data_IF_461817430195
#
_entry.id   IF_461817430195
#
_cell.length_a   1.000
_cell.length_b   1.000
_cell.length_c   1.000
_cell.angle_alpha   90.00
_cell.angle_beta   90.00
_cell.angle_gamma   90.00
#
_symmetry.space_group_name_H-M   'P 1'
#
loop_
_entity.id
_entity.type
_entity.pdbx_description
1 polymer ?
#
# COMPACT_ATOMS: atom_id res chain seq x y z
N UNK A 1 -12.19 -21.39 71.83
CA UNK A 1 -13.38 -21.24 72.29
C UNK A 1 -14.47 -21.34 72.07
N UNK A 2 -15.00 -22.41 71.43
CA UNK A 2 -16.88 -22.00 71.03
C UNK A 2 -17.56 -21.01 71.90
N UNK A 3 -18.37 -20.67 70.82
CA UNK A 3 -19.49 -21.08 69.64
C UNK A 3 -20.64 -20.43 69.59
N UNK A 4 -21.32 -20.45 68.52
CA UNK A 4 -23.19 -20.77 68.51
C UNK A 4 -22.96 -20.17 67.45
N UNK A 5 -23.38 -20.74 65.93
CA UNK A 5 -24.74 -21.49 65.09
C UNK A 5 -25.56 -20.01 64.80
N UNK A 6 -26.15 -20.19 63.58
CA UNK A 6 -26.57 -21.06 63.13
C UNK A 6 -27.49 -20.83 61.67
N UNK A 7 -26.53 -21.63 60.62
CA UNK A 7 -28.00 -21.97 59.46
C UNK A 7 -28.58 -21.09 58.78
N UNK A 8 -29.18 -20.62 57.83
CA UNK A 8 -29.26 -21.97 56.18
C UNK A 8 -29.45 -21.19 54.85
N UNK A 9 -29.21 -21.71 53.99
CA UNK A 9 -29.85 -22.29 53.18
C UNK A 9 -29.56 -22.15 51.97
N UNK A 10 -29.00 -23.55 50.99
CA UNK A 10 -29.17 -23.83 50.03
C UNK A 10 -30.10 -22.70 48.50
N UNK A 11 -29.20 -22.31 47.84
CA UNK A 11 -30.05 -22.61 45.94
C UNK A 11 -28.94 -22.71 45.26
N UNK A 12 -28.72 -23.96 44.77
CA UNK A 12 -28.34 -24.68 43.80
C UNK A 12 -29.10 -23.46 42.18
N UNK A 13 -28.83 -22.81 41.61
CA UNK A 13 -28.91 -22.43 39.71
C UNK A 13 -27.58 -22.27 39.00
N UNK A 14 -27.89 -23.10 38.29
CA UNK A 14 -26.19 -22.97 37.31
C UNK A 14 -26.76 -21.72 36.42
N UNK A 15 -25.45 -21.31 35.67
CA UNK A 15 -25.55 -21.42 34.51
C UNK A 15 -24.36 -20.00 34.25
N UNK A 16 -23.17 -20.97 33.37
CA UNK A 16 -22.45 -20.48 32.44
C UNK A 16 -23.12 -19.06 31.83
N UNK A 17 -22.39 -17.90 31.18
CA UNK A 17 -21.93 -17.35 30.37
C UNK A 17 -21.09 -16.19 30.57
N UNK A 18 -20.11 -16.24 29.07
CA UNK A 18 -18.71 -15.46 28.88
C UNK A 18 -19.17 -13.97 28.88
N UNK A 19 -19.06 -13.35 29.55
CA UNK A 19 -18.71 -11.79 28.89
C UNK A 19 -17.79 -11.82 27.84
N UNK A 20 -17.84 -12.17 26.98
CA UNK A 20 -17.07 -12.08 25.36
C UNK A 20 -17.13 -10.65 25.01
N UNK A 21 -17.16 -9.62 25.16
CA UNK A 21 -17.57 -8.54 23.55
C UNK A 21 -16.07 -8.14 23.20
N UNK A 22 -16.65 -9.23 21.80
CA UNK A 22 -15.67 -9.18 21.00
C UNK A 22 -15.94 -8.34 19.89
N UNK A 23 -15.77 -6.85 19.14
CA UNK A 23 -15.69 -5.95 18.57
C UNK A 23 -16.67 -6.17 17.71
N UNK A 24 -17.71 -5.64 16.99
CA UNK A 24 -18.73 -5.56 15.94
C UNK A 24 -17.71 -5.32 14.65
N UNK A 25 -17.40 -6.42 13.79
CA UNK A 25 -17.30 -5.98 12.14
C UNK A 25 -18.26 -4.70 11.47
N UNK A 26 -17.28 -4.10 10.42
CA UNK A 26 -18.15 -3.44 9.96
C UNK A 26 -19.32 -3.56 8.96
N UNK A 27 -20.18 -2.84 8.62
CA UNK A 27 -21.32 -3.30 7.77
C UNK A 27 -21.15 -4.22 6.30
N UNK A 28 -19.91 -3.76 5.83
CA UNK A 28 -19.20 -4.39 4.28
C UNK A 28 -18.52 -5.54 4.79
N UNK A 29 -18.45 -6.05 6.03
CA UNK A 29 -17.64 -7.33 5.73
C UNK A 29 -18.98 -8.43 5.83
N UNK A 30 -19.85 -8.72 5.59
CA UNK A 30 -20.82 -9.39 5.61
C UNK A 30 -21.76 -9.86 4.65
N UNK A 31 -21.13 -9.45 3.20
CA UNK A 31 -21.29 -10.26 1.84
C UNK A 31 -20.09 -11.34 1.88
N UNK A 32 -20.55 -13.10 2.57
CA UNK A 32 -19.62 -13.74 2.01
C UNK A 32 -20.47 -14.15 0.77
N UNK A 33 -19.62 -14.46 -0.23
CA UNK A 33 -20.48 -15.69 -1.30
C UNK A 33 -20.52 -17.15 -0.30
N UNK A 34 -21.59 -18.11 -0.92
CA UNK A 34 -21.57 -18.97 -0.08
C UNK A 34 -20.30 -20.08 -0.14
N UNK A 35 -20.00 -20.13 0.84
CA UNK A 35 -18.78 -21.10 1.27
C UNK A 35 -19.49 -22.38 1.21
N UNK A 36 -19.34 -23.30 0.18
CA UNK A 36 -19.39 -24.68 0.44
C UNK A 36 -18.56 -25.11 1.90
N UNK A 37 -19.79 -25.82 2.53
CA UNK A 37 -19.06 -26.48 3.79
C UNK A 37 -18.11 -27.27 3.63
N UNK A 38 -16.97 -27.11 4.41
CA UNK A 38 -16.00 -28.71 4.11
C UNK A 38 -16.53 -29.83 4.69
N UNK A 39 -17.28 -30.66 3.92
CA UNK A 39 -16.92 -31.69 4.05
C UNK A 39 -15.46 -32.21 3.95
N UNK A 40 -15.00 -33.29 5.09
CA UNK A 40 -13.64 -33.42 4.61
C UNK A 40 -13.77 -34.75 3.49
N UNK A 41 -13.62 -34.04 2.43
CA UNK A 41 -13.30 -35.06 0.95
C UNK A 41 -11.81 -35.41 0.44
N UNK A 42 -11.57 -36.62 0.30
CA UNK A 42 -10.69 -36.41 0.06
C UNK A 42 -9.82 -36.08 -1.28
N UNK A 43 -8.40 -36.04 -1.09
CA UNK A 43 -7.41 -34.98 -2.00
C UNK A 43 -7.16 -35.66 -3.49
N UNK A 44 -8.58 -35.36 -4.01
CA UNK A 44 -9.22 -35.64 -5.34
C UNK A 44 -9.42 -34.00 -5.81
N UNK A 45 -8.73 -32.88 -5.70
CA UNK A 45 -9.66 -31.91 -6.52
C UNK A 45 -8.79 -31.86 -8.16
N UNK A 46 -10.06 -31.92 -8.88
CA UNK A 46 -9.99 -31.80 -10.42
C UNK A 46 -8.59 -30.94 -11.01
N UNK A 47 -8.50 -29.85 -10.49
CA UNK A 47 -7.95 -28.83 -10.85
C UNK A 47 -6.74 -29.17 -10.84
N UNK A 48 -6.32 -29.56 -9.28
CA UNK A 48 -4.60 -29.80 -8.41
C UNK A 48 -4.34 -30.75 -9.86
N UNK A 49 -5.05 -31.68 -10.05
CA UNK A 49 -4.70 -33.28 -10.85
C UNK A 49 -3.99 -32.46 -12.57
N UNK A 50 -4.77 -30.79 -12.86
CA UNK A 50 -4.64 -30.13 -13.92
C UNK A 50 -3.33 -29.60 -13.61
N UNK A 51 -3.20 -29.04 -12.66
CA UNK A 51 -2.22 -27.86 -12.04
C UNK A 51 -0.82 -28.51 -12.25
N UNK A 52 -1.19 -29.98 -11.92
CA UNK A 52 0.66 -30.73 -11.10
C UNK A 52 1.04 -31.48 -12.90
N UNK A 53 0.43 -31.24 -13.69
CA UNK A 53 0.79 -31.33 -15.25
C UNK A 53 2.12 -30.43 -15.57
N UNK A 54 1.59 -29.25 -15.21
CA UNK A 54 2.11 -28.21 -16.30
C UNK A 54 2.85 -27.72 -15.04
N UNK A 55 3.49 -28.04 -13.93
CA UNK A 55 4.32 -27.47 -12.79
C UNK A 55 5.79 -28.09 -13.37
N UNK A 56 7.40 -27.76 -12.94
CA UNK A 56 7.96 -28.29 -12.89
C UNK A 56 8.50 -29.50 -11.94
N UNK A 57 9.54 -30.26 -12.39
CA UNK A 57 10.02 -31.62 -11.99
C UNK A 57 10.40 -31.51 -10.61
N UNK A 58 9.46 -31.92 -9.28
CA UNK A 58 9.87 -31.19 -8.08
C UNK A 58 9.35 -30.15 -7.62
N UNK A 59 8.21 -29.62 -8.17
CA UNK A 59 7.23 -28.34 -7.49
C UNK A 59 6.28 -29.18 -6.57
N UNK A 60 6.03 -28.15 -5.53
CA UNK A 60 5.45 -28.76 -4.70
C UNK A 60 4.14 -26.96 -4.87
N UNK A 61 3.09 -27.11 -4.64
CA UNK A 61 1.85 -25.90 -4.49
C UNK A 61 2.17 -25.08 -3.27
N UNK A 62 2.50 -23.80 -2.93
CA UNK A 62 2.55 -23.20 -2.58
C UNK A 62 1.32 -22.00 -2.19
N UNK A 63 0.87 -22.20 -1.27
CA UNK A 63 0.14 -21.01 -0.59
C UNK A 63 0.23 -19.06 -0.26
N UNK A 64 -0.11 -18.27 -0.88
CA UNK A 64 0.30 -16.87 -0.52
C UNK A 64 -0.13 -16.56 0.92
N UNK A 65 0.77 -16.07 1.91
CA UNK A 65 -0.22 -15.89 3.00
C UNK A 65 -0.98 -14.63 2.72
N UNK A 66 -1.04 -13.93 1.63
CA UNK A 66 -2.11 -12.66 1.89
C UNK A 66 -2.49 -12.65 0.50
N UNK A 67 -4.15 -12.59 0.10
CA UNK A 67 -4.91 -12.33 1.25
C UNK A 67 -5.02 -13.49 2.36
N UNK A 68 -5.63 -13.71 3.22
CA UNK A 68 -5.44 -14.32 4.39
C UNK A 68 -6.53 -15.75 3.75
N UNK A 69 -5.80 -17.37 3.37
CA UNK A 69 -6.79 -18.05 3.15
C UNK A 69 -7.09 -18.28 1.70
N UNK A 70 -6.08 -17.75 1.00
CA UNK A 70 -6.06 -18.00 -0.81
C UNK A 70 -5.17 -18.67 -0.68
N UNK A 71 -5.63 -19.72 -1.46
CA UNK A 71 -5.22 -20.66 -2.16
C UNK A 71 -4.18 -20.54 -2.94
N UNK A 72 -3.06 -21.97 -3.31
CA UNK A 72 -1.91 -22.01 -4.16
C UNK A 72 -2.46 -22.04 -5.68
N UNK A 73 -3.99 -22.37 -5.66
CA UNK A 73 -4.61 -22.76 -7.36
C UNK A 73 -5.37 -21.28 -6.91
N UNK A 74 -5.50 -20.46 -7.92
CA UNK A 74 -6.72 -19.48 -8.04
C UNK A 74 -7.40 -19.41 -9.55
N UNK A 75 -8.31 -19.31 -9.19
CA UNK A 75 -9.25 -18.89 -10.73
C UNK A 75 -9.58 -17.59 -11.11
N UNK A 76 -9.43 -16.90 -12.17
CA UNK A 76 -9.61 -15.88 -12.76
C UNK A 76 -9.78 -15.14 -14.13
N UNK A 77 -10.88 -14.93 -14.62
CA UNK A 77 -11.56 -14.03 -15.60
C UNK A 77 -10.13 -12.81 -15.88
N UNK A 78 -9.16 -13.19 -16.22
CA UNK A 78 -8.02 -12.24 -17.18
C UNK A 78 -8.23 -11.04 -17.93
N UNK A 79 -8.79 -11.97 -18.76
CA UNK A 79 -8.66 -11.32 -20.64
C UNK A 79 -10.60 -11.18 -20.66
N UNK A 80 -11.20 -11.08 -20.07
CA UNK A 80 -12.86 -11.22 -20.16
C UNK A 80 -13.72 -11.76 -20.89
N UNK A 81 -13.18 -13.07 -21.82
CA UNK A 81 -13.55 -13.69 -22.07
C UNK A 81 -14.88 -14.66 -21.89
N UNK A 82 -14.87 -14.69 -19.98
CA UNK A 82 -15.92 -15.13 -19.38
C UNK A 82 -15.47 -16.62 -18.81
N UNK A 83 -14.23 -17.33 -19.46
CA UNK A 83 -14.34 -18.43 -18.88
C UNK A 83 -12.36 -17.83 -17.83
N UNK A 84 -12.29 -18.58 -16.56
CA UNK A 84 -11.35 -18.19 -15.85
C UNK A 84 -10.09 -18.96 -16.31
N UNK A 85 -8.78 -18.34 -16.46
CA UNK A 85 -7.93 -18.70 -16.24
C UNK A 85 -7.37 -18.78 -14.78
N UNK A 86 -6.62 -20.34 -14.56
CA UNK A 86 -5.74 -21.03 -13.54
C UNK A 86 -4.43 -20.57 -13.43
N UNK A 87 -4.38 -19.56 -12.40
CA UNK A 87 -3.38 -19.18 -11.76
C UNK A 87 -2.83 -20.52 -10.44
N UNK A 88 -1.53 -20.90 -10.29
CA UNK A 88 -0.61 -21.65 -9.81
C UNK A 88 0.65 -21.38 -9.30
N UNK A 89 0.80 -21.07 -7.84
CA UNK A 89 2.08 -20.81 -7.27
C UNK A 89 2.67 -21.53 -6.61
N UNK A 90 3.91 -22.33 -7.38
CA UNK A 90 4.79 -23.16 -6.26
C UNK A 90 5.91 -22.98 -6.11
N UNK A 91 6.79 -24.03 -5.32
CA UNK A 91 8.32 -24.03 -4.43
C UNK A 91 8.86 -25.62 -5.52
N UNK A 92 10.03 -25.47 -6.02
CA UNK A 92 10.74 -26.34 -6.32
C UNK A 92 12.46 -26.18 -5.25
N UNK A 93 12.03 -27.35 -4.76
CA UNK A 93 13.29 -27.51 -3.56
C UNK A 93 12.88 -27.12 -2.43
N UNK A 94 14.15 -27.07 -1.51
CA UNK A 94 13.79 -26.50 0.40
C UNK A 94 14.44 -25.24 0.18
N UNK A 95 13.55 -24.51 1.17
CA UNK A 95 13.56 -23.37 1.65
C UNK A 95 15.23 -22.64 1.69
N UNK A 96 15.13 -21.36 0.91
CA UNK A 96 14.55 -20.83 -0.09
C UNK A 96 13.59 -21.36 -1.40
N UNK A 97 14.54 -22.51 -1.47
CA UNK A 97 14.13 -22.96 -2.96
C UNK A 97 13.75 -22.34 -4.34
N UNK A 98 13.26 -22.33 -5.33
CA UNK A 98 12.73 -21.39 -6.62
C UNK A 98 11.35 -21.28 -6.43
N UNK A 99 10.65 -20.32 -5.96
CA UNK A 99 8.98 -20.03 -6.22
C UNK A 99 9.01 -19.47 -7.50
N UNK A 100 7.82 -19.18 -7.32
CA UNK A 100 7.06 -19.53 -9.49
C UNK A 100 5.69 -19.57 -9.22
N UNK A 101 5.61 -18.95 -10.22
CA UNK A 101 3.26 -19.20 -10.85
C UNK A 101 3.68 -19.49 -11.78
N UNK A 102 2.44 -20.04 -12.61
CA UNK A 102 2.09 -20.95 -14.25
C UNK A 102 0.84 -20.33 -13.82
N UNK A 103 -0.05 -19.53 -15.37
CA UNK A 103 -0.70 -19.19 -15.58
C UNK A 103 -1.40 -20.35 -16.93
N UNK A 104 -2.42 -20.78 -16.81
CA UNK A 104 -3.19 -22.17 -17.59
C UNK A 104 -4.34 -21.29 -18.02
N UNK A 105 -4.86 -21.31 -19.60
CA UNK A 105 -5.96 -21.01 -20.11
C UNK A 105 -6.51 -22.36 -20.85
N UNK A 106 -7.70 -22.43 -20.43
CA UNK A 106 -9.01 -23.18 -21.25
C UNK A 106 -8.98 -23.23 -22.81
N UNK A 107 -8.52 -23.88 -24.10
CA UNK A 107 -8.66 -24.08 -25.19
C UNK A 107 -8.73 -25.31 -25.88
N UNK A 108 -10.11 -25.31 -26.00
CA UNK A 108 -11.11 -26.31 -27.07
C UNK A 108 -11.05 -27.84 -25.95
N UNK A 109 -11.48 -27.20 -24.68
CA UNK A 109 -11.66 -28.09 -23.69
C UNK A 109 -10.20 -29.25 -23.50
N UNK A 110 -9.17 -27.99 -23.22
CA UNK A 110 -7.95 -28.78 -23.11
C UNK A 110 -6.85 -27.31 -22.24
N UNK A 111 -6.12 -27.56 -20.81
CA UNK A 111 -5.78 -26.50 -20.46
C UNK A 111 -4.31 -26.33 -21.10
N UNK A 112 -3.96 -24.84 -21.53
CA UNK A 112 -2.44 -24.83 -22.06
C UNK A 112 -2.07 -23.86 -21.19
N UNK A 113 -0.33 -24.29 -21.02
CA UNK A 113 0.61 -23.10 -20.38
C UNK A 113 0.22 -21.34 -21.46
N UNK A 114 -0.02 -20.59 -20.17
CA UNK A 114 -0.27 -19.42 -21.29
C UNK A 114 1.20 -18.24 -20.82
N UNK A 115 1.83 -18.41 -19.30
CA UNK A 115 2.69 -17.34 -18.64
C UNK A 115 2.74 -18.77 -17.69
N UNK A 116 4.49 -18.35 -17.47
CA UNK A 116 5.25 -18.78 -16.60
C UNK A 116 6.73 -17.69 -15.80
N UNK A 117 6.51 -18.01 -14.73
CA UNK A 117 7.10 -16.90 -13.78
C UNK A 117 8.23 -18.10 -12.78
N UNK A 118 9.15 -17.95 -12.92
CA UNK A 118 10.21 -18.35 -11.92
C UNK A 118 11.14 -17.64 -10.95
N UNK A 119 10.98 -17.05 -10.16
CA UNK A 119 11.33 -16.26 -9.54
C UNK A 119 12.60 -16.98 -8.32
N UNK A 120 13.77 -16.72 -8.63
CA UNK A 120 14.83 -17.62 -7.47
C UNK A 120 15.37 -16.90 -6.74
N UNK A 121 14.86 -15.55 -6.47
CA UNK A 121 15.85 -14.52 -5.17
C UNK A 121 14.44 -14.81 -4.29
N UNK A 122 13.43 -15.29 -4.01
CA UNK A 122 12.24 -14.73 -3.25
C UNK A 122 12.30 -15.95 -2.28
N UNK A 123 12.32 -15.97 -1.18
CA UNK A 123 12.21 -16.49 0.04
C UNK A 123 10.98 -17.13 0.57
N UNK A 124 9.49 -16.43 0.32
CA UNK A 124 8.22 -16.56 0.75
C UNK A 124 7.51 -15.70 -0.47
N UNK A 125 6.50 -16.64 -0.87
CA UNK A 125 5.43 -15.88 -1.34
C UNK A 125 4.37 -14.96 -0.82
N UNK A 126 4.65 -14.05 -0.29
CA UNK A 126 3.48 -13.09 0.31
C UNK A 126 2.56 -12.40 0.21
N UNK A 127 2.07 -12.72 -1.32
CA UNK A 127 0.74 -12.15 -1.65
C UNK A 127 0.45 -12.87 -3.15
N UNK A 128 -0.76 -13.17 -3.07
CA UNK A 128 -1.13 -13.68 -5.03
C UNK A 128 -2.51 -13.40 -4.72
N UNK A 129 -3.30 -12.52 -5.98
CA UNK A 129 -4.51 -12.12 -5.96
C UNK A 129 -4.48 -10.96 -7.11
N UNK A 130 -5.70 -10.90 -7.60
CA UNK A 130 -6.28 -10.18 -8.85
C UNK A 130 -7.10 -8.89 -8.40
N UNK A 131 -6.99 -7.90 -8.95
CA UNK A 131 -7.73 -6.50 -9.12
C UNK A 131 -7.80 -6.02 -10.10
N UNK A 132 -8.53 -5.13 -11.00
CA UNK A 132 -8.55 -4.22 -11.60
C UNK A 132 -7.68 -2.83 -11.39
N UNK A 133 -6.60 -3.24 -11.49
CA UNK A 133 -5.86 -1.72 -11.35
C UNK A 133 -5.92 -0.54 -12.43
N UNK A 134 -5.75 -1.32 -13.73
CA UNK A 134 -5.74 0.02 -14.41
C UNK A 134 -7.12 0.91 -15.11
N UNK A 135 -8.28 0.36 -14.26
CA UNK A 135 -9.38 0.88 -14.55
C UNK A 135 -10.07 0.33 -15.92
N UNK A 136 -9.17 -0.92 -16.55
CA UNK A 136 -10.06 -1.65 -17.89
C UNK A 136 -10.95 -2.13 -18.16
N UNK A 137 -11.52 -2.95 -16.93
CA UNK A 137 -12.53 -3.86 -16.66
C UNK A 137 -11.95 -5.22 -16.63
N UNK A 138 -10.76 -5.26 -16.78
CA UNK A 138 -9.90 -6.81 -16.55
C UNK A 138 -9.08 -6.05 -15.58
N UNK A 139 -8.83 -7.57 -14.83
CA UNK A 139 -7.62 -7.91 -13.45
C UNK A 139 -6.62 -7.92 -13.66
N UNK A 140 -5.44 -7.04 -13.62
CA UNK A 140 -4.08 -7.87 -13.13
C UNK A 140 -3.87 -9.00 -11.95
N UNK A 141 -3.11 -9.46 -12.33
CA UNK A 141 -2.08 -10.60 -11.17
C UNK A 141 -1.18 -9.56 -10.56
N UNK A 142 -1.39 -9.69 -9.13
CA UNK A 142 -1.07 -9.01 -8.03
C UNK A 142 0.45 -10.15 -7.84
N UNK A 143 1.37 -10.23 -7.68
CA UNK A 143 2.53 -11.24 -6.83
C UNK A 143 3.71 -10.95 -6.12
N UNK A 144 2.78 -10.75 -4.72
CA UNK A 144 3.84 -10.61 -3.58
C UNK A 144 4.87 -11.24 -3.21
N UNK A 145 6.17 -11.17 -3.21
CA UNK A 145 7.36 -11.43 -2.91
C UNK A 145 8.06 -11.23 -1.64
N UNK A 146 8.70 -11.98 -0.85
CA UNK A 146 9.54 -11.35 0.07
C UNK A 146 11.06 -11.93 -0.23
N UNK A 147 11.84 -11.00 -0.29
CA UNK A 147 13.09 -10.88 -0.83
C UNK A 147 14.13 -10.78 0.15
N UNK A 148 15.35 -11.11 0.36
CA UNK A 148 15.81 -11.07 1.08
C UNK A 148 17.24 -10.23 0.60
N UNK A 149 16.92 -8.48 0.88
CA UNK A 149 17.41 -7.50 0.24
C UNK A 149 19.31 -7.26 0.82
N UNK A 150 20.01 -7.93 1.25
CA UNK A 150 21.24 -8.97 1.54
C UNK A 150 21.48 -8.99 0.18
N UNK A 151 21.22 -9.61 -0.58
CA UNK A 151 21.65 -9.64 -1.82
C UNK A 151 21.30 -8.66 -2.96
N UNK A 152 20.64 -7.39 -2.68
CA UNK A 152 20.79 -5.94 -3.14
C UNK A 152 21.54 -4.84 -2.49
N UNK A 153 22.14 -5.35 -1.69
CA UNK A 153 22.67 -4.52 -0.80
C UNK A 153 22.20 -3.64 -0.12
N UNK A 154 21.01 -3.91 0.35
CA UNK A 154 20.03 -3.66 1.72
C UNK A 154 20.41 -4.28 2.51
N UNK A 155 19.24 -4.18 3.55
CA UNK A 155 19.19 -5.09 5.01
C UNK A 155 18.40 -5.74 5.51
N UNK A 156 18.27 -6.55 5.41
CA UNK A 156 17.05 -7.41 5.95
C UNK A 156 16.15 -8.34 4.73
N UNK A 157 14.94 -8.40 5.26
CA UNK A 157 14.04 -9.68 4.49
C UNK A 157 12.48 -8.48 4.18
N UNK A 158 12.41 -7.90 2.64
CA UNK A 158 11.12 -6.90 2.27
C UNK A 158 10.68 -7.50 1.22
N UNK A 159 9.40 -6.98 1.41
CA UNK A 159 8.29 -7.46 0.53
C UNK A 159 8.37 -6.91 -0.95
N UNK A 160 8.16 -7.32 -1.78
CA UNK A 160 7.70 -6.33 -3.27
C UNK A 160 6.60 -7.32 -3.88
N UNK A 161 5.89 -6.17 -4.56
CA UNK A 161 4.61 -6.27 -5.36
C UNK A 161 5.00 -6.20 -6.66
N UNK A 162 5.00 -7.71 -7.45
CA UNK A 162 5.16 -7.09 -9.31
C UNK A 162 3.37 -7.41 -9.57
N UNK A 163 3.02 -6.51 -10.45
CA UNK A 163 2.06 -6.61 -11.14
C UNK A 163 1.87 -6.67 -12.50
N UNK A 164 0.60 -7.86 -13.31
CA UNK A 164 1.44 -8.32 -14.14
C UNK A 164 -0.19 -7.50 -14.85
N UNK A 165 -0.33 -7.23 -16.33
CA UNK A 165 -1.60 -7.28 -17.08
C UNK A 165 -1.63 -8.26 -17.94
N UNK A 166 -2.61 -8.54 -18.81
CA UNK A 166 -2.91 -9.66 -19.65
C UNK A 166 -2.57 -8.37 -21.00
N UNK A 167 -1.93 -8.97 -22.30
CA UNK A 167 -1.42 -8.18 -23.16
C UNK A 167 -1.81 -8.98 -24.50
N UNK A 168 -2.79 -10.08 -24.67
CA UNK A 168 -3.13 -11.06 -25.39
C UNK A 168 -1.40 -11.44 -25.93
N UNK A 169 -1.22 -12.46 -27.08
CA UNK A 169 -0.18 -12.94 -27.88
C UNK A 169 -0.06 -11.61 -29.08
N UNK A 170 0.54 -10.80 -28.91
CA UNK A 170 1.10 -9.72 -29.74
C UNK A 170 2.76 -9.63 -29.14
N UNK A 171 3.45 -10.93 -29.85
CA UNK A 171 4.45 -10.30 -29.75
C UNK A 171 5.29 -9.49 -30.55
N UNK A 172 4.10 -8.15 -30.90
CA UNK A 172 4.94 -7.18 -31.81
C UNK A 172 4.74 -6.18 -30.19
N UNK A 173 4.28 -6.21 -29.13
CA UNK A 173 4.88 -4.93 -28.23
C UNK A 173 6.27 -5.65 -27.92
N UNK A 174 6.98 -4.66 -28.00
CA UNK A 174 8.44 -4.46 -27.22
C UNK A 174 7.81 -4.61 -26.34
N UNK A 175 8.11 -5.06 -25.14
CA UNK A 175 7.93 -5.24 -24.29
C UNK A 175 7.70 -3.61 -23.01
N UNK A 176 6.94 -3.07 -22.65
CA UNK A 176 6.76 -1.29 -22.18
C UNK A 176 8.21 -1.20 -22.18
N UNK A 177 8.77 -0.57 -23.38
CA UNK A 177 9.66 0.68 -23.51
C UNK A 177 9.78 1.50 -22.91
N UNK A 178 8.85 2.07 -21.38
CA UNK A 178 8.46 3.67 -21.09
C UNK A 178 10.25 3.77 -22.03
N UNK A 179 9.98 5.15 -22.84
CA UNK A 179 11.37 5.77 -23.09
C UNK A 179 12.00 7.15 -21.96
N UNK A 180 12.44 5.99 -21.00
CA UNK A 180 13.03 6.49 -19.78
C UNK A 180 14.24 5.49 -19.05
N UNK A 181 14.17 4.15 -19.13
CA UNK A 181 14.44 2.94 -18.53
C UNK A 181 16.01 3.29 -19.54
N UNK A 182 17.16 3.59 -19.12
CA UNK A 182 18.93 3.22 -19.56
C UNK A 182 19.60 3.39 -18.65
N UNK A 183 19.78 1.64 -18.57
CA UNK A 183 21.20 1.59 -18.06
C UNK A 183 21.94 1.86 -16.76
N UNK A 184 21.72 1.83 -15.47
CA UNK A 184 22.26 1.72 -14.19
C UNK A 184 21.70 1.42 -12.79
N UNK A 185 20.62 0.38 -13.19
CA UNK A 185 20.42 -0.28 -11.53
C UNK A 185 20.40 -1.65 -12.45
N UNK A 186 20.77 -2.97 -11.99
CA UNK A 186 20.70 -4.25 -11.78
C UNK A 186 19.36 -4.60 -11.82
N UNK A 187 18.08 -3.95 -12.87
CA UNK A 187 16.86 -4.43 -12.81
C UNK A 187 16.65 -5.41 -14.02
N UNK A 188 17.82 -5.29 -15.01
CA UNK A 188 17.76 -5.52 -16.46
C UNK A 188 18.14 -7.76 -16.21
N UNK A 189 18.50 -7.95 -14.60
CA UNK A 189 18.46 -9.85 -14.57
C UNK A 189 17.39 -10.69 -14.11
N UNK A 190 16.04 -9.88 -14.62
CA UNK A 190 14.84 -10.57 -14.89
C UNK A 190 14.64 -10.88 -15.76
N UNK A 191 15.28 -12.55 -16.39
CA UNK A 191 15.28 -12.59 -17.48
C UNK A 191 13.52 -13.05 -18.21
N UNK A 192 13.51 -12.67 -19.72
CA UNK A 192 12.56 -13.36 -20.66
C UNK A 192 11.01 -13.40 -19.71
N UNK A 193 10.27 -13.17 -19.52
CA UNK A 193 8.78 -13.56 -19.45
C UNK A 193 8.32 -14.15 -20.84
N UNK A 194 8.43 -14.98 -21.02
CA UNK A 194 8.00 -16.20 -22.03
C UNK A 194 6.22 -15.85 -21.68
N UNK A 195 5.17 -15.29 -22.30
CA UNK A 195 4.16 -15.08 -22.12
C UNK A 195 3.25 -13.99 -22.95
N UNK A 196 1.63 -14.46 -22.62
CA UNK A 196 0.81 -13.78 -22.32
C UNK A 196 0.44 -12.43 -21.34
N UNK A 197 1.29 -12.48 -20.12
CA UNK A 197 0.97 -11.62 -19.17
C UNK A 197 2.65 -10.72 -19.44
N UNK A 198 2.33 -9.28 -19.07
CA UNK A 198 3.16 -8.05 -19.30
C UNK A 198 3.60 -8.00 -17.83
N UNK A 199 4.74 -7.24 -17.14
CA UNK A 199 4.89 -6.95 -15.79
C UNK A 199 4.82 -5.14 -16.18
N UNK A 200 3.69 -4.78 -15.38
CA UNK A 200 3.49 -3.42 -15.54
C UNK A 200 3.67 -2.45 -14.56
N UNK A 201 4.18 -2.92 -13.16
CA UNK A 201 5.35 -2.35 -12.12
C UNK A 201 5.36 -3.28 -10.90
N UNK A 202 6.54 -2.83 -10.31
CA UNK A 202 7.14 -3.32 -9.23
C UNK A 202 7.12 -2.22 -7.88
N UNK A 203 6.66 -2.68 -6.56
CA UNK A 203 6.73 -1.59 -5.28
C UNK A 203 6.97 -2.93 -4.04
N UNK A 204 7.74 -2.01 -3.78
CA UNK A 204 8.28 -2.89 -1.48
C UNK A 204 7.04 -2.14 -0.81
N UNK A 205 6.84 -2.92 0.02
CA UNK A 205 5.76 -3.14 0.95
C UNK A 205 6.38 -3.85 1.88
N UNK A 206 5.59 -3.54 3.63
CA UNK A 206 5.87 -4.28 5.05
C UNK A 206 4.28 -5.02 4.93
N UNK A 207 3.27 -4.13 4.17
CA UNK A 207 1.83 -4.67 4.24
C UNK A 207 1.12 -4.28 3.60
N UNK A 208 0.65 -4.57 2.23
CA UNK A 208 -0.09 -4.76 1.70
C UNK A 208 -1.92 -4.81 1.48
N UNK A 209 -2.62 -3.93 1.32
CA UNK A 209 -4.03 -4.12 0.89
C UNK A 209 -4.26 -3.65 0.03
N UNK A 210 -5.12 -4.32 -0.90
CA UNK A 210 -5.79 -4.07 -1.93
C UNK A 210 -7.65 -3.70 -2.10
N UNK A 211 -7.30 -2.48 -2.16
CA UNK A 211 -8.74 -1.81 -1.85
C UNK A 211 -9.50 -2.13 -2.91
N UNK A 212 -10.60 -2.59 -2.78
CA UNK A 212 -12.00 -2.65 -3.58
C UNK A 212 -11.93 -1.47 -4.36
N UNK A 213 -12.78 -1.14 -5.75
CA UNK A 213 -13.38 0.01 -6.35
C UNK A 213 -14.47 0.38 -5.30
N UNK A 214 -14.41 1.95 -4.79
CA UNK A 214 -15.18 2.56 -4.41
C UNK A 214 -16.64 2.30 -5.33
N UNK A 215 -17.53 2.72 -4.52
CA UNK A 215 -18.85 2.94 -5.16
C UNK A 215 -19.02 4.48 -6.00
N UNK A 216 -18.19 5.25 -5.57
CA UNK A 216 -18.14 6.56 -5.96
C UNK A 216 -18.32 6.58 -7.61
N UNK A 217 -19.22 7.49 -7.89
CA UNK A 217 -18.85 7.52 -9.71
C UNK A 217 -18.13 7.97 -10.29
N UNK A 218 -16.95 8.85 -9.87
CA UNK A 218 -16.40 10.14 -10.25
C UNK A 218 -14.59 9.12 -10.43
N UNK A 219 -14.59 7.82 -10.04
CA UNK A 219 -13.23 7.51 -9.83
C UNK A 219 -13.04 6.08 -10.45
N UNK A 220 -13.79 5.77 -11.12
CA UNK A 220 -13.68 4.56 -12.16
C UNK A 220 -13.98 3.36 -10.79
N UNK A 221 -14.03 2.02 -12.00
CA UNK A 221 -14.46 0.90 -11.22
C UNK A 221 -12.93 0.06 -10.99
N UNK A 222 -11.90 1.23 -10.60
CA UNK A 222 -10.29 0.22 -10.71
C UNK A 222 -9.83 0.14 -8.90
N UNK A 223 -9.29 -0.89 -8.82
CA UNK A 223 -8.46 -0.95 -7.69
C UNK A 223 -7.70 0.23 -7.22
N UNK A 224 -7.11 0.28 -5.69
CA UNK A 224 -6.51 0.81 -5.28
C UNK A 224 -4.99 0.03 -4.24
N UNK A 225 -3.99 0.61 -4.00
CA UNK A 225 -3.53 -0.30 -3.50
C UNK A 225 -3.04 0.72 -2.17
N UNK A 226 -3.15 0.21 -0.62
CA UNK A 226 -2.64 0.93 0.47
C UNK A 226 -1.68 0.02 1.04
N UNK A 227 -0.58 0.84 0.87
CA UNK A 227 1.46 0.31 0.90
C UNK A 227 1.33 0.86 2.24
N UNK A 228 1.82 0.22 3.34
CA UNK A 228 2.21 0.63 4.77
C UNK A 228 3.68 0.49 4.22
N UNK A 229 5.03 0.88 4.83
CA UNK A 229 6.49 0.81 4.23
C UNK A 229 7.66 1.34 5.67
N UNK A 230 8.34 0.75 5.48
CA UNK A 230 9.22 1.53 6.42
C UNK A 230 9.96 2.77 6.01
N UNK A 231 9.93 4.08 6.88
CA UNK A 231 10.71 5.19 6.72
C UNK A 231 11.78 5.50 7.21
N UNK A 232 12.60 5.25 6.41
CA UNK A 232 14.22 5.52 6.12
C UNK A 232 14.53 4.93 5.41
N UNK A 233 15.23 6.27 4.15
CA UNK A 233 16.03 6.44 3.37
C UNK A 233 17.36 4.86 2.61
N UNK A 234 17.69 4.24 4.05
CA UNK A 234 18.55 2.67 4.13
C UNK A 234 17.75 1.81 4.27
N UNK A 235 16.47 1.88 4.48
CA UNK A 235 16.10 0.65 4.84
C UNK A 235 16.12 -0.27 6.07
N UNK A 236 16.52 0.68 7.19
CA UNK A 236 17.30 0.22 8.66
C UNK A 236 15.57 0.84 9.20
N UNK A 237 15.71 -0.28 10.12
CA UNK A 237 14.81 0.13 11.83
C UNK A 237 15.46 0.94 12.38
N UNK A 238 14.20 2.91 12.40
CA UNK A 238 14.87 3.56 13.44
C UNK A 238 15.28 3.21 14.54
N UNK A 239 17.10 3.04 14.86
CA UNK A 239 17.00 2.47 15.97
C UNK A 239 18.00 3.66 16.87
N UNK A 240 16.78 3.66 17.92
CA UNK A 240 16.56 5.15 19.24
C UNK A 240 18.21 4.64 19.70
N UNK A 241 18.96 5.50 19.10
CA UNK A 241 20.36 5.00 20.25
C UNK A 241 20.95 5.06 21.17
N UNK A 242 19.66 6.25 21.84
CA UNK A 242 19.53 6.54 23.47
C UNK A 242 18.93 4.90 24.26
N UNK A 243 17.76 5.08 23.62
CA UNK A 243 17.26 3.83 24.68
C UNK A 243 17.61 2.31 23.70
N UNK A 244 18.36 2.00 22.93
CA UNK A 244 18.77 0.80 22.05
C UNK A 244 17.59 -0.30 21.95
N UNK A 245 16.50 0.75 21.83
CA UNK A 245 15.12 -0.11 21.02
C UNK A 245 14.69 0.33 19.64
N UNK A 246 14.48 -0.59 19.42
CA UNK A 246 13.80 -0.35 17.76
C UNK A 246 12.71 -0.01 17.60
N UNK A 247 12.60 1.04 17.05
CA UNK A 247 11.05 1.88 17.08
C UNK A 247 10.49 1.71 15.55
N UNK A 248 9.18 1.41 15.58
CA UNK A 248 8.63 0.66 14.58
C UNK A 248 7.64 2.23 13.95
N UNK A 249 7.48 2.94 12.87
CA UNK A 249 7.36 3.94 12.26
C UNK A 249 7.10 4.01 10.29
N UNK A 250 5.58 2.73 10.31
CA UNK A 250 5.14 2.48 9.34
C UNK A 250 5.03 3.56 8.91
N UNK A 251 5.44 4.09 7.41
CA UNK A 251 4.69 5.01 6.67
C UNK A 251 3.59 4.23 6.15
N UNK A 252 2.01 5.00 5.63
CA UNK A 252 1.51 4.66 4.70
C UNK A 252 0.93 5.45 3.79
N UNK A 253 0.65 4.75 2.39
CA UNK A 253 0.42 6.06 1.47
C UNK A 253 -0.63 5.16 0.16
N UNK A 254 -1.71 5.53 -0.32
CA UNK A 254 -2.44 4.75 -0.78
C UNK A 254 -2.38 5.22 -2.57
N UNK A 255 -2.27 4.13 -3.51
CA UNK A 255 -1.90 4.57 -4.76
C UNK A 255 -3.22 3.92 -5.52
N UNK A 256 -3.16 4.38 -6.60
CA UNK A 256 -3.89 3.87 -7.79
C UNK A 256 -3.46 4.24 -8.92
N UNK A 257 -3.55 3.69 -9.97
CA UNK A 257 -3.18 3.67 -11.25
C UNK A 257 -4.02 4.91 -12.21
N UNK A 258 -3.31 5.42 -12.90
CA UNK A 258 -4.05 7.10 -13.19
C UNK A 258 -3.18 7.37 -14.19
N UNK A 259 -4.02 7.90 -15.29
CA UNK A 259 -3.49 8.81 -16.65
C UNK A 259 -3.35 10.25 -16.59
N UNK A 260 -1.96 10.53 -16.46
CA UNK A 260 -2.11 12.11 -16.17
C UNK A 260 -1.07 12.76 -17.95
N UNK A 261 -1.82 13.79 -18.31
CA UNK A 261 -1.18 14.22 -19.71
C UNK A 261 -0.80 12.96 -20.71
N UNK A 262 0.53 12.64 -21.18
CA UNK A 262 0.53 11.37 -22.12
C UNK A 262 1.11 10.15 -21.25
N UNK A 263 0.75 10.71 -20.54
CA UNK A 263 1.87 9.31 -19.16
C UNK A 263 0.85 8.60 -18.57
N UNK A 264 1.30 7.45 -17.65
CA UNK A 264 0.34 6.85 -17.43
C UNK A 264 0.87 5.92 -15.85
N UNK A 265 0.78 6.12 -14.70
CA UNK A 265 1.46 5.20 -13.51
C UNK A 265 0.29 5.44 -12.52
N UNK A 266 1.71 4.63 -11.15
CA UNK A 266 1.35 5.41 -9.77
C UNK A 266 1.05 7.05 -9.67
N UNK A 267 -0.61 7.08 -8.83
CA UNK A 267 -0.42 8.27 -8.07
C UNK A 267 -1.54 8.39 -7.11
N UNK A 268 -1.28 9.31 -6.35
CA UNK A 268 -1.72 9.11 -4.43
C UNK A 268 -3.31 9.36 -4.84
N UNK A 269 -4.22 8.17 -4.17
CA UNK A 269 -5.37 8.12 -4.08
C UNK A 269 -6.58 8.81 -2.84
N UNK A 270 -6.01 10.26 -2.76
CA UNK A 270 -6.31 10.88 -1.93
C UNK A 270 -7.62 11.33 -1.43
N UNK A 271 -8.78 10.57 -2.82
CA UNK A 271 -10.17 10.70 -2.53
C UNK A 271 -10.58 9.53 -1.20
N UNK A 272 -9.20 8.57 -1.11
CA UNK A 272 -9.56 7.78 -0.73
C UNK A 272 -8.96 7.73 1.04
N UNK A 273 -8.14 8.91 1.04
CA UNK A 273 -7.49 9.06 2.22
C UNK A 273 -8.50 9.28 3.42
N UNK A 274 -9.41 9.89 3.58
CA UNK A 274 -10.70 10.59 4.36
C UNK A 274 -10.76 8.82 5.62
N UNK A 275 -10.96 8.12 4.49
CA UNK A 275 -11.58 6.46 5.07
C UNK A 275 -10.32 5.77 5.94
N UNK A 276 -9.47 5.72 4.83
CA UNK A 276 -8.77 4.32 5.05
C UNK A 276 -7.99 4.66 6.55
N UNK A 277 -7.63 6.52 6.07
CA UNK A 277 -6.26 7.03 6.94
C UNK A 277 -7.35 6.95 8.71
N UNK A 278 -8.41 6.23 8.74
CA UNK A 278 -8.90 6.37 10.14
C UNK A 278 -8.28 5.22 10.95
N UNK A 279 -7.91 3.99 9.91
CA UNK A 279 -7.18 3.12 10.70
C UNK A 279 -5.79 3.66 11.25
N UNK A 280 -5.27 4.10 10.33
CA UNK A 280 -4.26 4.74 10.09
C UNK A 280 -4.03 5.24 11.86
N UNK A 281 -4.95 6.14 11.57
CA UNK A 281 -5.20 6.98 13.30
C UNK A 281 -4.94 6.33 14.62
N UNK A 282 -5.95 5.07 14.56
CA UNK A 282 -6.33 3.75 15.05
C UNK A 282 -5.13 3.37 15.90
N UNK A 283 -4.00 2.92 14.94
CA UNK A 283 -2.90 2.77 14.90
C UNK A 283 -1.84 3.40 15.77
N UNK A 284 -1.69 4.66 15.68
CA UNK A 284 -0.47 5.77 15.98
C UNK A 284 -1.32 6.15 17.24
N UNK A 285 -2.37 6.24 17.45
CA UNK A 285 -2.89 6.60 18.53
C UNK A 285 -2.77 5.82 19.56
N UNK A 286 -2.91 4.30 19.52
CA UNK A 286 -2.54 3.57 20.55
C UNK A 286 -0.65 3.33 20.59
N UNK A 287 0.41 3.73 19.73
CA UNK A 287 1.54 3.98 19.82
C UNK A 287 1.95 5.41 20.61
N UNK A 288 0.92 6.44 20.74
CA UNK A 288 1.26 7.52 21.88
C UNK A 288 1.04 7.34 22.74
N UNK A 289 0.14 6.06 22.95
CA UNK A 289 -0.54 5.55 24.62
C UNK A 289 0.96 5.05 25.44
N UNK A 290 1.54 4.04 24.97
CA UNK A 290 2.62 3.54 25.33
C UNK A 290 3.97 4.40 25.08
N UNK A 291 4.14 4.95 24.19
CA UNK A 291 5.63 6.10 23.82
C UNK A 291 4.88 7.37 24.06
N UNK A 292 4.35 8.03 24.89
CA UNK A 292 3.22 9.46 24.78
C UNK A 292 5.47 10.70 24.90
N UNK A 293 6.28 10.38 25.15
CA UNK A 293 7.44 10.86 24.93
C UNK A 293 7.84 11.30 23.74
N UNK A 294 7.77 10.38 22.53
CA UNK A 294 8.63 9.90 21.74
C UNK A 294 7.44 10.88 20.39
N UNK A 295 7.89 12.29 19.59
CA UNK A 295 8.03 13.07 18.99
C UNK A 295 7.21 12.45 17.79
N UNK A 296 8.04 11.56 17.31
CA UNK A 296 7.83 10.62 15.94
C UNK A 296 6.38 9.89 15.82
N UNK A 297 5.94 9.82 16.96
CA UNK A 297 4.74 8.85 16.99
C UNK A 297 3.49 9.91 16.82
N UNK A 298 3.92 11.32 17.40
CA UNK A 298 3.25 12.21 17.59
C UNK A 298 2.86 13.19 16.12
N UNK A 299 4.31 13.19 15.30
CA UNK A 299 4.35 13.81 13.88
C UNK A 299 3.68 12.47 13.01
N UNK A 300 3.48 11.54 13.03
CA UNK A 300 2.82 10.80 12.41
C UNK A 300 1.51 10.49 12.76
N UNK A 301 1.09 10.66 14.32
CA UNK A 301 -0.51 10.37 14.55
C UNK A 301 -1.13 11.82 13.66
N UNK A 302 -0.03 13.18 14.07
CA UNK A 302 -0.72 14.49 13.26
C UNK A 302 -1.06 14.29 12.19
N UNK A 303 -0.33 13.67 11.01
CA UNK A 303 0.18 13.45 9.40
C UNK A 303 -1.35 12.42 9.17
N UNK A 304 -1.36 11.51 9.68
CA UNK A 304 -2.86 10.44 9.72
C UNK A 304 -4.07 11.61 9.83
N UNK A 305 -4.17 12.37 10.78
CA UNK A 305 -5.42 13.19 11.40
C UNK A 305 -5.65 13.72 10.17
N UNK A 306 -4.69 14.74 9.81
CA UNK A 306 -4.87 15.80 8.45
C UNK A 306 -5.29 14.99 7.59
N UNK A 307 -4.64 13.56 7.01
CA UNK A 307 -5.29 12.77 5.82
C UNK A 307 -7.16 11.98 5.77
N UNK A 308 -7.02 11.75 7.28
CA UNK A 308 -7.83 10.88 7.78
C UNK A 308 -9.11 12.56 7.97
N UNK A 309 -9.02 13.68 7.62
CA UNK A 309 -9.86 15.00 7.79
C UNK A 309 -10.42 15.28 9.14
N UNK A 310 -9.52 15.31 9.81
CA UNK A 310 -9.33 15.36 11.60
C UNK A 310 -8.58 16.60 11.68
N UNK A 311 -8.49 17.47 11.05
CA UNK A 311 -7.45 18.59 11.21
C UNK A 311 -7.61 19.30 13.19
N UNK A 312 -8.49 19.58 13.62
CA UNK A 312 -8.34 19.97 14.64
C UNK A 312 -7.65 19.26 16.18
N UNK A 313 -7.62 17.75 15.85
CA UNK A 313 -7.15 16.71 16.41
C UNK A 313 -5.87 16.59 15.93
N UNK A 314 -5.24 16.82 14.74
CA UNK A 314 -3.78 16.93 14.10
C UNK A 314 -3.09 18.00 14.81
N UNK A 315 -3.87 19.78 14.85
CA UNK A 315 -3.23 20.73 15.84
C UNK A 315 -2.91 20.14 16.98
N UNK A 316 -3.41 19.49 18.00
CA UNK A 316 -3.44 19.07 19.34
C UNK A 316 -2.47 17.88 19.35
N UNK A 317 -2.62 17.05 18.66
CA UNK A 317 -1.19 16.18 17.99
C UNK A 317 0.03 16.81 17.94
N UNK A 318 -0.11 17.80 16.84
CA UNK A 318 1.23 18.79 16.93
C UNK A 318 1.73 19.70 18.32
N UNK A 319 0.59 20.10 18.65
CA UNK A 319 0.83 20.39 19.79
C UNK A 319 1.79 19.51 21.27
N UNK A 320 1.33 18.40 21.13
CA UNK A 320 1.55 17.06 21.77
C UNK A 320 3.25 17.18 21.65
N UNK A 321 3.43 16.49 20.39
CA UNK A 321 4.43 16.46 19.77
C UNK A 321 5.62 17.39 20.00
N UNK A 322 5.69 18.41 20.14
CA UNK A 322 6.81 19.63 20.11
C UNK A 322 6.72 19.86 21.19
N UNK A 323 5.55 19.49 22.31
CA UNK A 323 6.47 19.35 24.01
C UNK A 323 6.88 18.77 24.57
N UNK A 324 6.66 17.06 24.00
CA UNK A 324 7.41 15.89 23.25
C UNK A 324 9.15 15.46 23.64
N UNK A 325 9.38 16.80 22.92
CA UNK A 325 10.75 17.09 22.65
C UNK A 325 10.77 17.55 21.26
N UNK A 326 12.56 18.08 21.27
CA UNK A 326 12.50 18.84 19.51
C UNK A 326 12.95 17.03 18.93
N UNK A 327 12.09 16.46 18.00
CA UNK A 327 12.42 15.94 17.36
C UNK A 327 13.26 16.48 16.06
N UNK A 328 15.03 16.25 15.99
CA UNK A 328 16.02 16.85 15.11
C UNK A 328 15.12 17.81 14.09
N UNK A 329 14.22 17.75 13.57
CA UNK A 329 13.48 17.99 12.26
C UNK A 329 12.02 18.95 12.74
N UNK A 330 12.05 20.04 13.69
CA UNK A 330 10.88 20.84 13.92
C UNK A 330 10.32 20.94 12.68
N UNK A 331 10.53 21.41 11.54
CA UNK A 331 10.31 22.08 10.67
C UNK A 331 9.20 21.27 9.75
N UNK A 332 9.30 19.12 9.77
CA UNK A 332 7.81 19.17 9.59
C UNK A 332 6.87 19.28 10.06
N UNK A 333 6.43 19.98 11.33
CA UNK A 333 5.29 20.33 12.17
C UNK A 333 4.73 21.34 11.41
N UNK A 334 5.47 22.10 10.26
CA UNK A 334 4.97 23.24 10.31
C UNK A 334 4.21 22.86 8.80
N UNK A 335 4.70 21.90 8.42
CA UNK A 335 4.34 21.46 7.04
C UNK A 335 3.04 21.21 7.56
N UNK A 336 2.73 20.10 7.95
CA UNK A 336 1.51 19.27 8.85
C UNK A 336 0.77 20.50 9.49
N UNK A 337 1.23 21.35 10.12
CA UNK A 337 -0.02 22.24 10.59
C UNK A 337 -0.34 23.19 9.45
N UNK A 338 0.41 23.61 8.67
CA UNK A 338 0.22 24.85 7.18
C UNK A 338 -1.32 23.49 6.80
N UNK A 339 -1.13 22.38 6.44
CA UNK A 339 -2.32 21.26 5.88
C UNK A 339 -3.17 21.54 6.77
N UNK A 340 -3.15 21.54 7.87
CA UNK A 340 -4.72 21.04 8.60
C UNK A 340 -4.97 22.51 8.49
N UNK A 341 -4.28 23.75 8.81
CA UNK A 341 -5.01 24.89 8.76
C UNK A 341 -5.81 25.17 7.63
N UNK A 342 -5.34 24.94 6.54
CA UNK A 342 -5.92 24.75 4.99
C UNK A 342 -7.27 23.66 4.86
N UNK A 343 -7.43 22.47 5.88
CA UNK A 343 -8.50 21.97 5.79
C UNK A 343 -9.26 22.82 6.84
N UNK A 344 -8.82 24.02 7.93
CA UNK A 344 -9.64 24.44 8.78
C UNK A 344 -10.33 25.47 7.76
N UNK A 345 -10.60 26.27 6.59
CA UNK A 345 -10.56 27.24 6.17
C UNK A 345 -10.03 28.39 6.56
N UNK A 346 -8.75 27.98 7.54
CA UNK A 346 -7.55 29.40 8.03
C UNK A 346 -6.37 29.46 7.26
N UNK A 347 -7.16 29.81 6.14
CA UNK A 347 -5.94 30.05 4.87
C UNK A 347 -4.64 31.30 5.37
N UNK A 348 -5.17 32.10 5.55
CA UNK A 348 -4.05 33.20 6.57
C UNK A 348 -3.33 32.66 6.99
N UNK A 349 -3.65 31.82 8.17
CA UNK A 349 -2.43 31.15 9.39
C UNK A 349 -1.91 29.97 8.43
N UNK A 350 -2.69 29.42 7.34
CA UNK A 350 -1.55 28.26 6.95
C UNK A 350 -0.87 28.97 6.33
N UNK A 351 -1.46 30.14 4.85
CA UNK A 351 0.33 30.36 4.33
C UNK A 351 1.11 31.77 5.38
N UNK A 352 1.03 32.14 6.48
CA UNK A 352 2.23 32.41 7.64
C UNK A 352 2.53 30.83 7.54
N UNK A 353 2.27 29.94 8.34
CA UNK A 353 2.95 28.99 8.40
C UNK A 353 3.84 28.42 7.53
N UNK A 354 3.06 28.32 6.22
CA UNK A 354 3.66 27.55 5.17
C UNK A 354 4.74 28.48 4.72
N UNK A 355 4.93 29.30 4.53
CA UNK A 355 5.83 30.38 4.00
C UNK A 355 7.26 30.29 5.15
N UNK A 356 6.98 30.34 6.62
CA UNK A 356 8.13 30.01 7.46
C UNK A 356 8.80 28.48 7.23
N UNK A 357 7.71 27.89 6.84
CA UNK A 357 8.39 26.24 6.55
C UNK A 357 9.22 26.15 5.36
N UNK A 358 9.02 26.95 4.31
CA UNK A 358 9.77 27.00 3.30
C UNK A 358 11.29 27.52 3.15
N UNK A 359 11.03 28.78 4.06
CA UNK A 359 12.30 29.21 4.55
C UNK A 359 13.38 28.35 5.31
N UNK A 360 12.99 28.11 5.89
CA UNK A 360 13.75 26.89 6.95
C UNK A 360 14.38 25.74 6.69
N UNK A 361 13.22 25.24 5.38
CA UNK A 361 13.99 24.27 4.66
C UNK A 361 14.24 24.16 3.86
N UNK A 362 14.31 25.64 2.72
CA UNK A 362 14.95 26.01 1.62
C UNK A 362 16.74 26.16 2.49
N UNK A 363 16.94 26.06 3.26
CA UNK A 363 18.30 26.57 3.91
C UNK A 363 19.23 24.90 3.84
N UNK A 364 18.26 23.93 3.61
CA UNK A 364 19.05 22.90 3.78
C UNK A 364 18.63 21.85 2.62
N UNK A 365 18.53 22.55 1.11
CA UNK A 365 18.17 21.94 0.16
C UNK A 365 17.08 20.70 -0.13
N UNK A 366 15.85 21.03 0.85
CA UNK A 366 15.06 19.96 0.77
C UNK A 366 14.07 20.04 -0.03
N UNK A 367 13.35 18.42 -0.47
CA UNK A 367 12.71 18.91 -1.77
C UNK A 367 10.94 19.95 -1.35
N UNK A 368 10.55 20.65 -1.79
CA UNK A 368 9.79 21.53 -0.92
C UNK A 368 8.54 21.56 -2.15
N UNK A 369 8.33 20.43 -2.88
CA UNK A 369 7.28 20.11 -3.64
C UNK A 369 5.81 20.26 -3.07
N UNK A 370 6.02 19.87 -1.49
CA UNK A 370 4.63 19.94 -0.87
C UNK A 370 4.65 20.84 -0.12
N UNK A 371 5.18 21.45 0.00
CA UNK A 371 5.35 22.81 1.13
C UNK A 371 4.61 24.22 0.02
N UNK A 372 5.00 23.99 -1.45
CA UNK A 372 4.65 24.54 -2.56
C UNK A 372 3.06 24.49 -2.54
N UNK A 373 2.84 23.01 -2.88
CA UNK A 373 1.75 22.82 -3.44
C UNK A 373 0.27 23.40 -1.86
N UNK A 374 0.70 23.17 -0.87
CA UNK A 374 0.07 23.40 0.41
C UNK A 374 -0.12 24.86 0.51
N UNK A 375 0.79 25.68 0.11
CA UNK A 375 1.03 27.00 -0.28
C UNK A 375 -0.10 27.43 -1.21
N UNK A 376 -0.13 26.94 -2.21
CA UNK A 376 -1.12 27.00 -3.33
C UNK A 376 -2.32 27.26 -2.82
N UNK A 377 -2.84 25.69 -2.47
CA UNK A 377 -3.66 25.59 -1.58
C UNK A 377 -4.48 26.50 -0.68
N UNK A 378 -3.36 27.49 0.39
CA UNK A 378 -3.87 28.40 0.96
C UNK A 378 -3.98 29.73 0.37
N UNK A 379 -3.51 30.13 -0.78
CA UNK A 379 -3.68 31.35 -2.06
C UNK A 379 -4.99 30.78 -2.66
N UNK A 380 -5.07 30.01 -2.88
CA UNK A 380 -6.75 29.44 -3.95
C UNK A 380 -7.86 29.85 -2.28
N UNK A 381 -7.90 29.39 -1.28
CA UNK A 381 -8.81 29.39 -0.82
C UNK A 381 -9.15 30.97 -0.43
N UNK A 382 -7.60 31.56 0.15
CA UNK A 382 -8.06 33.19 -0.29
C UNK A 382 -8.94 33.93 -1.47
N UNK A 383 -8.81 33.36 -2.52
CA UNK A 383 -8.96 33.33 -3.96
C UNK A 383 -7.79 34.59 -4.78
N UNK A 384 -6.90 34.35 -4.05
CA UNK A 384 -5.46 34.97 -5.03
C UNK A 384 -5.11 33.85 -5.80
N UNK A 385 -5.61 33.71 -6.70
CA UNK A 385 -5.70 32.73 -8.05
C UNK A 385 -3.99 33.09 -8.79
N UNK A 386 -3.98 34.02 -9.09
CA UNK A 386 -2.68 34.16 -9.70
C UNK A 386 -1.17 33.61 -8.66
N UNK A 387 -1.43 33.60 -7.22
CA UNK A 387 -0.49 33.02 -6.65
C UNK A 387 -0.56 31.67 -6.23
N UNK A 388 -1.45 30.92 -6.25
CA UNK A 388 -2.12 29.76 -5.94
C UNK A 388 -1.31 29.27 -7.50
N UNK A 389 -1.81 29.54 -8.79
CA UNK A 389 -1.18 29.16 -9.53
C UNK A 389 0.42 29.03 -9.76
N UNK A 390 0.88 30.17 -9.45
CA UNK A 390 2.49 30.11 -9.50
C UNK A 390 3.13 29.58 -8.22
N UNK A 391 2.22 29.22 -7.25
CA UNK A 391 2.84 27.86 -6.58
C UNK A 391 2.58 26.96 -6.38
N UNK A 392 1.83 25.98 -7.22
CA UNK A 392 1.13 25.15 -7.62
C UNK A 392 2.10 24.85 -8.85
N UNK A 393 2.58 25.77 -10.02
CA UNK A 393 3.90 25.57 -11.14
C UNK A 393 4.42 25.58 -10.30
N UNK A 394 5.39 25.96 -9.18
CA UNK A 394 6.34 25.66 -8.78
C UNK A 394 6.55 24.52 -7.90
N UNK A 395 5.38 23.87 -7.66
CA UNK A 395 5.54 22.31 -7.11
C UNK A 395 6.04 21.45 -8.15
N UNK A 396 4.98 21.91 -8.96
CA UNK A 396 4.61 20.87 -10.46
C UNK A 396 6.29 20.73 -11.02
N UNK A 397 6.67 22.18 -10.51
CA UNK A 397 8.35 22.28 -11.51
C UNK A 397 9.41 21.33 -10.37
N UNK A 398 9.76 21.42 -9.67
CA UNK A 398 10.01 20.40 -8.00
C UNK A 398 10.05 18.54 -8.26
N UNK A 399 8.84 18.68 -8.50
CA UNK A 399 8.44 17.62 -8.48
C UNK A 399 8.92 16.80 -10.01
N UNK A 400 8.91 17.48 -11.13
CA UNK A 400 9.42 17.15 -12.53
C UNK A 400 10.72 17.25 -12.01
N UNK A 401 11.49 17.64 -11.45
CA UNK A 401 12.94 17.83 -11.41
C UNK A 401 13.68 16.58 -10.75
N UNK A 402 13.31 16.45 -10.07
CA UNK A 402 13.42 15.47 -8.67
C UNK A 402 12.92 13.71 -9.67
N UNK A 403 11.58 14.03 -10.20
CA UNK A 403 11.51 12.51 -10.75
C UNK A 403 12.45 12.71 -12.21
N UNK A 404 13.06 13.37 -13.06
CA UNK A 404 13.83 13.40 -13.63
C UNK A 404 15.45 13.55 -12.94
N UNK A 405 16.15 13.51 -12.30
CA UNK A 405 17.57 13.64 -11.32
C UNK A 405 18.00 12.59 -10.93
N UNK A 406 16.69 11.76 -10.10
CA UNK A 406 16.93 10.18 -9.60
C UNK A 406 15.88 9.54 -10.66
N UNK A 407 15.70 9.28 -12.13
CA UNK A 407 15.68 8.68 -12.78
C UNK A 407 14.14 7.50 -12.34
N UNK A 408 13.46 8.57 -11.83
CA UNK A 408 12.17 7.89 -10.81
C UNK A 408 10.84 7.35 -11.78
N UNK A 409 11.59 6.72 -12.54
CA UNK A 409 10.72 6.17 -13.86
C UNK A 409 9.60 5.03 -13.14
N UNK A 410 9.92 4.70 -12.41
CA UNK A 410 8.82 3.67 -11.41
C UNK A 410 8.57 3.85 -10.00
N UNK A 411 8.53 5.37 -9.45
CA UNK A 411 7.32 5.48 -8.42
C UNK A 411 6.51 6.37 -8.68
N UNK A 412 5.66 6.53 -7.25
CA UNK A 412 4.28 7.00 -7.28
C UNK A 412 4.49 8.53 -7.92
N UNK A 413 4.12 9.26 -8.91
CA UNK A 413 3.80 10.31 -9.26
C UNK A 413 3.10 11.11 -7.95
N UNK A 414 3.53 12.59 -7.50
CA UNK A 414 2.59 13.67 -7.44
C UNK A 414 2.13 14.74 -7.90
N UNK A 415 2.66 14.73 -9.45
CA UNK A 415 2.32 15.67 -10.54
C UNK A 415 0.35 15.52 -10.48
N UNK A 416 -0.36 14.30 -10.72
CA UNK A 416 -1.24 14.31 -11.20
C UNK A 416 -2.46 15.30 -10.09
N UNK A 417 -1.96 14.99 -8.32
CA UNK A 417 -2.78 15.66 -7.47
C UNK A 417 -1.98 17.51 -7.42
N UNK A 418 -1.45 17.59 -8.11
CA UNK A 418 -0.72 19.23 -8.71
C UNK A 418 -1.50 19.90 -10.25
N UNK A 419 -1.69 18.83 -10.33
CA UNK A 419 -2.55 18.83 -12.15
C UNK A 419 -3.77 19.54 -11.88
N UNK A 420 -4.16 18.56 -11.33
CA UNK A 420 -5.90 18.38 -11.31
C UNK A 420 -6.18 20.22 -9.76
N UNK A 421 -5.43 20.59 -9.34
CA UNK A 421 -5.73 21.73 -8.18
C UNK A 421 -5.01 23.19 -9.41
N UNK A 422 -4.06 22.90 -10.29
CA UNK A 422 -4.15 24.07 -11.40
C UNK A 422 -5.66 24.26 -11.78
N UNK A 423 -6.09 22.38 -12.31
CA UNK A 423 -7.11 23.05 -13.46
C UNK A 423 -8.84 23.01 -12.24
N UNK A 424 -8.98 23.18 -11.15
CA UNK A 424 -9.38 23.44 -10.43
C UNK A 424 -9.55 25.47 -10.08
N UNK A 425 -8.79 25.85 -10.50
CA UNK A 425 -8.22 27.15 -10.10
C UNK A 425 -8.97 28.40 -10.96
#
# INVERSE_FOLDING_TARGET
MNWKLLTTGLLLSGSLLISGCSMLPSPGSTIMAPRQASAQTQDNDPLKTVVQEFLPAGAKLEEPKNPGGAGAIQQQDMNGDGKAELLATYRVGQNPGQLGAVLLQEKQNKWQKVWELNYTLAYALDHASFADITGDGQPELLLGWTVDAESLGGVGKHNGVDIFAWQGHDTSSKGWQGDGIREGADIDKFEHWEGILARLSGIGYEKMEVLAPTDQEDTGKQAALALWYHLDSRGEKVYNSDSGEEHYYPGCTIYRWEKFGSDTGWARAEDLYPDYYKKVVAFYRENVKEMPEDPYYWSYLARAQVRANLPEDALKSITKGIKSGDPEDSKHWLTVKGEALNKLGKYEEARSTLTNAIQELEQENSNLSMEYFNLGQSYAGLKETDKAKAAYEKSLEIIKEAEKRYNYSGYTSQQPMVQRALENL
#
